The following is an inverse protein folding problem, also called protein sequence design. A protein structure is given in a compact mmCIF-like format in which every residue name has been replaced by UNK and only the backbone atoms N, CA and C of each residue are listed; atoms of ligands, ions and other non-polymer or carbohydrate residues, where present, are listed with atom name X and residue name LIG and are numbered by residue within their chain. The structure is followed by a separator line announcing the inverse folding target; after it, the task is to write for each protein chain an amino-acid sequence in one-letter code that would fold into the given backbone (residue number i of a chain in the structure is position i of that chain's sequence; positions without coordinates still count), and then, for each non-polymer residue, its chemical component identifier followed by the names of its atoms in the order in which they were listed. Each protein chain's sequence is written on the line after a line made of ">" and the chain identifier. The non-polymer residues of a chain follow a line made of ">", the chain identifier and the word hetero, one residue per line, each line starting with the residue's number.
data_IF_663123750937
#
_entry.id   IF_663123750937
#
_cell.length_a   1.000
_cell.length_b   1.000
_cell.length_c   1.000
_cell.angle_alpha   90.00
_cell.angle_beta   90.00
_cell.angle_gamma   90.00
#
_symmetry.space_group_name_H-M   'P 1'
#
loop_
_entity.id
_entity.type
_entity.pdbx_description
1 polymer ?
#
# COMPACT_ATOMS: atom_id res chain seq x y z
N UNK A 1 -26.34 15.21 2.47
CA UNK A 1 -25.76 14.70 1.23
C UNK A 1 -24.06 14.52 1.87
N UNK A 2 -23.74 12.90 1.45
CA UNK A 2 -22.70 12.30 1.78
C UNK A 2 -22.35 11.89 0.15
N UNK A 3 -21.15 12.84 -0.28
CA UNK A 3 -20.37 12.74 -1.53
C UNK A 3 -20.08 11.24 -1.84
N UNK A 4 -20.94 10.33 -2.38
CA UNK A 4 -19.98 9.27 -2.61
C UNK A 4 -19.21 9.17 -3.32
N UNK A 5 -17.87 9.03 -3.08
CA UNK A 5 -16.55 8.85 -4.48
C UNK A 5 -17.17 7.89 -5.38
N UNK A 6 -17.28 8.56 -7.25
CA UNK A 6 -17.79 7.41 -7.79
C UNK A 6 -17.02 6.31 -7.82
N UNK A 7 -17.74 5.36 -8.32
CA UNK A 7 -17.10 3.36 -8.61
C UNK A 7 -16.09 3.55 -9.13
N UNK A 8 -15.78 4.43 -10.29
CA UNK A 8 -15.12 5.22 -11.47
C UNK A 8 -13.54 5.40 -10.78
N UNK A 9 -13.96 6.64 -9.94
CA UNK A 9 -13.19 7.46 -9.24
C UNK A 9 -12.41 6.88 -7.99
N UNK A 10 -12.89 5.37 -7.18
CA UNK A 10 -11.94 4.67 -6.99
C UNK A 10 -11.14 3.89 -7.85
N UNK A 11 -11.53 3.64 -8.69
CA UNK A 11 -10.95 2.21 -9.41
C UNK A 11 -9.28 3.11 -10.45
N UNK A 12 -9.71 4.50 -10.71
CA UNK A 12 -8.34 5.23 -11.09
C UNK A 12 -7.66 6.02 -9.65
N UNK A 13 -8.14 5.81 -8.76
CA UNK A 13 -7.26 6.01 -7.28
C UNK A 13 -5.92 5.00 -6.86
N UNK A 14 -7.35 3.61 -6.77
CA UNK A 14 -6.41 2.18 -6.50
C UNK A 14 -5.65 2.20 -7.89
N UNK A 15 -5.66 2.29 -8.79
CA UNK A 15 -4.80 2.03 -10.50
C UNK A 15 -3.81 2.80 -10.07
N UNK A 16 -3.75 4.49 -9.78
CA UNK A 16 -2.66 5.56 -9.41
C UNK A 16 -1.52 4.52 -8.76
N UNK A 17 -2.17 4.48 -7.53
CA UNK A 17 -1.60 4.08 -6.36
C UNK A 17 -0.58 2.85 -5.88
N UNK A 18 -1.28 1.91 -7.05
CA UNK A 18 -0.64 0.73 -7.19
C UNK A 18 0.51 0.92 -8.10
N UNK A 19 0.24 1.71 -9.18
CA UNK A 19 1.35 1.94 -10.27
C UNK A 19 2.73 2.42 -9.74
N UNK A 20 2.33 3.65 -8.79
CA UNK A 20 3.62 4.02 -7.86
C UNK A 20 3.95 3.17 -6.98
N UNK A 21 3.50 2.48 -6.72
CA UNK A 21 3.68 1.01 -5.87
C UNK A 21 4.82 0.06 -6.24
N UNK A 22 4.17 -0.41 -7.84
CA UNK A 22 5.12 -0.77 -8.21
C UNK A 22 6.49 -0.42 -8.74
N UNK A 23 6.06 1.48 -9.79
CA UNK A 23 7.84 1.46 -9.34
C UNK A 23 8.84 1.71 -8.32
N UNK A 24 7.90 2.10 -7.50
CA UNK A 24 8.84 1.96 -5.87
C UNK A 24 9.48 1.17 -5.75
N UNK A 25 8.76 -0.10 -5.77
CA UNK A 25 9.45 -1.59 -5.81
C UNK A 25 10.51 -1.73 -6.61
N UNK A 26 10.48 -1.50 -8.11
CA UNK A 26 11.40 -1.41 -8.92
C UNK A 26 12.52 -1.17 -8.12
N UNK A 27 12.65 0.53 -8.11
CA UNK A 27 13.88 1.49 -7.24
C UNK A 27 14.30 0.67 -6.16
N UNK A 28 13.40 0.14 -5.79
CA UNK A 28 13.71 -0.06 -3.91
C UNK A 28 14.92 -1.94 -4.67
N UNK A 29 14.18 -2.41 -5.25
CA UNK A 29 15.10 -3.71 -5.68
C UNK A 29 16.31 -2.92 -6.25
N UNK A 30 16.41 -2.17 -7.54
CA UNK A 30 17.45 -1.66 -8.27
C UNK A 30 18.68 -1.12 -7.63
N UNK A 31 18.25 -0.38 -5.98
CA UNK A 31 19.05 0.06 -5.10
C UNK A 31 19.44 -0.42 -3.95
N UNK A 32 18.66 -2.08 -3.98
CA UNK A 32 19.24 -3.31 -3.11
C UNK A 32 20.20 -4.03 -3.96
N UNK A 33 20.67 -4.02 -5.31
CA UNK A 33 21.31 -4.59 -6.41
C UNK A 33 22.47 -4.25 -6.27
N UNK A 34 22.44 -2.26 -6.72
CA UNK A 34 22.99 -1.67 -6.63
C UNK A 34 24.81 -1.11 -5.60
N UNK A 35 25.58 -2.40 -5.30
CA UNK A 35 26.49 -1.95 -4.58
C UNK A 35 27.86 -1.09 -4.60
N UNK A 36 28.34 -0.47 -5.48
CA UNK A 36 28.61 0.82 -5.08
C UNK A 36 28.11 1.79 -5.16
N UNK A 37 27.04 2.38 -5.12
CA UNK A 37 26.44 3.60 -4.31
C UNK A 37 25.22 3.21 -3.37
N UNK A 38 25.39 2.38 -2.38
CA UNK A 38 24.56 1.75 -1.54
C UNK A 38 24.50 2.77 -0.44
N UNK A 39 23.61 3.04 -0.42
CA UNK A 39 23.21 4.35 0.73
C UNK A 39 22.33 3.26 1.77
N UNK A 40 22.09 3.04 2.44
CA UNK A 40 21.46 2.26 3.61
C UNK A 40 20.18 2.85 3.67
N UNK A 41 20.36 4.63 4.04
CA UNK A 41 19.16 5.45 3.83
C UNK A 41 18.31 5.84 2.99
N UNK A 42 18.65 5.69 2.02
CA UNK A 42 17.73 5.26 0.74
C UNK A 42 16.76 4.02 0.66
N UNK A 43 17.49 2.88 1.05
CA UNK A 43 17.08 1.70 0.76
C UNK A 43 15.77 1.81 1.60
N UNK A 44 16.15 1.98 2.63
CA UNK A 44 14.79 2.08 4.03
C UNK A 44 14.06 3.09 3.97
N UNK A 45 14.01 4.58 3.49
CA UNK A 45 13.19 4.84 3.30
C UNK A 45 12.36 5.08 2.05
N UNK A 46 12.73 3.77 1.31
CA UNK A 46 12.17 3.55 -0.21
C UNK A 46 11.35 2.02 0.07
N UNK A 47 11.95 1.10 1.17
CA UNK A 47 11.15 0.38 1.30
C UNK A 47 9.91 0.66 2.30
N UNK A 48 10.21 1.68 3.54
CA UNK A 48 9.13 2.68 4.25
C UNK A 48 7.81 2.99 3.30
N UNK A 49 8.22 3.51 2.25
CA UNK A 49 7.43 4.38 1.48
C UNK A 49 6.40 3.49 0.58
N UNK A 50 7.53 2.65 0.47
CA UNK A 50 6.30 1.05 -0.77
C UNK A 50 5.19 0.13 0.36
N UNK A 51 5.60 0.05 1.36
CA UNK A 51 4.87 -0.67 2.54
C UNK A 51 3.88 0.36 3.28
N UNK A 52 4.37 1.94 2.78
CA UNK A 52 2.49 3.19 2.93
C UNK A 52 1.83 2.86 1.99
N UNK A 53 2.42 2.67 0.93
CA UNK A 53 1.54 2.73 -0.69
C UNK A 53 0.93 1.56 -0.81
N UNK A 54 1.33 0.09 -0.02
CA UNK A 54 0.60 -1.04 -0.14
C UNK A 54 -0.36 -1.01 0.88
N UNK A 55 -0.10 -0.17 2.24
CA UNK A 55 -1.42 -0.30 2.82
C UNK A 55 -1.86 0.84 2.80
N UNK A 56 -1.94 2.36 2.08
CA UNK A 56 -3.14 2.61 1.90
C UNK A 56 -3.96 2.06 0.36
N UNK A 57 -3.13 1.45 -0.41
CA UNK A 57 -4.24 0.35 -1.72
C UNK A 57 -4.95 -0.74 -0.85
N UNK A 58 -4.54 -1.43 -0.21
CA UNK A 58 -5.56 -2.60 0.89
C UNK A 58 -6.48 -1.44 1.80
N UNK A 59 -6.42 0.06 2.18
CA UNK A 59 -7.36 0.60 3.09
C UNK A 59 -8.75 1.00 1.68
N UNK A 60 -8.10 1.11 0.98
CA UNK A 60 -8.77 1.89 -0.29
C UNK A 60 -9.45 0.48 -0.52
N UNK A 61 -9.33 -0.61 -0.80
CA UNK A 61 -9.86 -1.86 -1.50
C UNK A 61 -10.93 -2.52 -0.39
N UNK A 62 -10.53 -1.84 0.93
CA UNK A 62 -11.36 -2.13 1.86
C UNK A 62 -12.40 -1.50 1.98
N UNK A 63 -12.41 0.24 1.80
CA UNK A 63 -13.25 0.95 2.30
C UNK A 63 -13.99 0.51 1.01
N UNK A 64 -13.93 0.88 -0.42
CA UNK A 64 -14.69 0.35 -1.71
C UNK A 64 -15.59 -1.14 -1.38
N UNK A 65 -14.89 -2.48 -0.98
CA UNK A 65 -15.93 -3.18 -0.23
C UNK A 65 -17.01 -2.85 0.69
N UNK A 66 -16.95 -1.98 1.57
CA UNK A 66 -17.71 -1.84 2.32
C UNK A 66 -18.69 -0.39 1.58
N UNK A 67 -18.41 0.33 0.50
CA UNK A 67 -19.81 1.28 0.08
C UNK A 67 -19.91 0.35 -1.31
N UNK A 68 -19.73 -0.93 -1.69
CA UNK A 68 -20.20 -1.21 -3.23
C UNK A 68 -20.22 -2.58 -2.92
N UNK A 69 -19.87 -3.13 -2.38
CA UNK A 69 -19.96 -4.68 -2.07
C UNK A 69 -20.03 -5.28 -0.81
N UNK A 70 -21.14 -5.04 0.28
CA UNK A 70 -21.12 -5.29 1.16
C UNK A 70 -21.21 -7.15 1.77
N UNK A 71 -21.52 -7.64 1.07
CA UNK A 71 -21.26 -8.96 0.84
C UNK A 71 -19.86 -9.59 1.06
N UNK A 72 -19.46 -9.05 0.18
CA UNK A 72 -17.81 -9.00 -0.06
C UNK A 72 -17.31 -8.64 1.28
N UNK A 73 -17.77 -7.92 1.94
CA UNK A 73 -16.70 -7.03 3.17
C UNK A 73 -17.35 -7.77 4.17
N UNK A 74 -18.30 -8.28 4.25
CA UNK A 74 -18.48 -9.32 5.78
C UNK A 74 -17.99 -10.31 5.65
N UNK A 75 -18.07 -11.17 4.48
CA UNK A 75 -17.08 -12.41 4.42
C UNK A 75 -15.84 -11.82 4.52
N UNK A 76 -14.84 -10.87 4.13
CA UNK A 76 -13.70 -10.28 4.30
C UNK A 76 -13.06 -9.29 5.31
N UNK A 77 -13.91 -9.37 6.26
CA UNK A 77 -13.43 -8.54 7.77
C UNK A 77 -12.36 -8.68 8.27
N UNK A 78 -11.04 -8.24 7.65
CA UNK A 78 -10.23 -7.62 8.24
C UNK A 78 -10.26 -6.40 8.90
N UNK A 79 -9.92 -6.41 10.03
CA UNK A 79 -9.67 -5.05 10.87
C UNK A 79 -8.67 -4.15 10.06
N UNK A 80 -8.99 -3.42 9.80
CA UNK A 80 -8.06 -1.79 9.29
C UNK A 80 -6.77 -1.76 9.91
N UNK A 81 -6.57 -2.05 11.31
CA UNK A 81 -5.53 -1.87 12.25
C UNK A 81 -4.61 -3.37 11.85
N UNK A 82 -5.14 -4.37 11.47
CA UNK A 82 -4.01 -5.73 11.09
C UNK A 82 -3.36 -5.38 10.22
N UNK A 83 -4.02 -4.88 8.50
CA UNK A 83 -3.63 -4.86 7.19
C UNK A 83 -2.51 -3.75 7.47
N UNK A 84 -2.87 -2.41 8.42
CA UNK A 84 -1.65 -1.38 8.45
C UNK A 84 -0.68 -1.54 9.58
N UNK A 85 -1.01 -2.62 10.38
CA UNK A 85 -0.08 -2.72 11.74
C UNK A 85 0.89 -4.17 10.93
N UNK A 86 0.04 -5.04 10.17
CA UNK A 86 1.37 -5.57 9.37
C UNK A 86 2.31 -5.27 8.39
N UNK A 87 1.79 -4.25 7.79
CA UNK A 87 2.33 -3.57 6.52
C UNK A 87 3.72 -2.52 7.90
N UNK A 88 3.59 -2.21 9.00
CA UNK A 88 3.93 -1.63 9.51
C UNK A 88 4.84 -2.51 10.50
N UNK A 89 4.80 -3.49 10.52
CA UNK A 89 5.53 -4.42 11.47
C UNK A 89 6.42 -5.12 10.36
N UNK A 90 6.03 -5.17 9.26
CA UNK A 90 7.16 -5.77 8.28
C UNK A 90 7.85 -4.78 7.76
N UNK A 91 8.11 -3.53 7.47
CA UNK A 91 8.35 -2.36 7.54
C UNK A 91 9.34 -2.25 8.58
N UNK A 92 9.52 -2.40 9.87
CA UNK A 92 10.10 -2.15 10.78
C UNK A 92 11.20 -3.24 10.77
N UNK A 93 10.51 -4.44 11.00
CA UNK A 93 11.33 -5.71 10.35
C UNK A 93 12.44 -5.44 9.24
N UNK A 94 12.09 -5.22 8.62
CA UNK A 94 13.49 -4.97 7.20
C UNK A 94 14.19 -3.66 7.37
N UNK A 95 13.55 -2.69 8.58
CA UNK A 95 14.40 -1.50 9.12
C UNK A 95 15.67 -2.25 9.97
N UNK A 96 15.46 -2.94 10.59
CA UNK A 96 16.24 -3.60 11.82
C UNK A 96 17.90 -4.33 11.24
#
# INVERSE_FOLDING_TARGET
>A
MRHTIDKQTYKYLFGILMFFAVILALITGMLYIDLAGFAPKTLTFSASLFFMLVGVSFWLRIEYLKHYNLYAYKARRLPMWFTAGASMIVGILILI
#
